data_IF_794144434497
#
_entry.id   IF_794144434497
#
_cell.length_a   1.000
_cell.length_b   1.000
_cell.length_c   1.000
_cell.angle_alpha   90.00
_cell.angle_beta   90.00
_cell.angle_gamma   90.00
#
_symmetry.space_group_name_H-M   'P 1'
#
loop_
_entity.id
_entity.type
_entity.pdbx_description
1 polymer ?
#
# COMPACT_ATOMS: atom_id res chain seq x y z
N UNK A 1 -24.83 23.33 6.49
CA UNK A 1 -23.84 23.91 5.92
C UNK A 1 -22.32 23.03 6.18
N UNK A 2 -21.93 22.75 4.80
CA UNK A 2 -20.63 21.60 4.47
C UNK A 2 -19.57 22.16 5.21
N UNK A 3 -19.08 21.10 6.44
CA UNK A 3 -17.90 21.30 7.16
C UNK A 3 -16.37 21.25 5.96
N UNK A 4 -15.62 21.71 6.21
CA UNK A 4 -13.97 21.99 5.76
C UNK A 4 -13.52 20.33 5.70
N UNK A 5 -13.42 19.70 6.37
CA UNK A 5 -13.41 18.22 6.78
C UNK A 5 -13.86 17.56 5.07
N UNK A 6 -15.87 17.94 5.10
CA UNK A 6 -16.50 17.01 3.95
C UNK A 6 -16.26 17.85 2.76
N UNK A 7 -15.61 19.19 2.62
CA UNK A 7 -15.30 19.62 1.15
C UNK A 7 -14.10 18.59 0.80
N UNK A 8 -12.87 19.14 2.27
CA UNK A 8 -11.50 18.17 1.40
C UNK A 8 -11.77 16.76 1.44
N UNK A 9 -12.99 15.81 2.02
CA UNK A 9 -13.05 14.42 1.23
C UNK A 9 -13.92 14.17 0.30
N UNK A 10 -14.43 15.18 -0.55
CA UNK A 10 -14.79 15.42 -1.31
C UNK A 10 -13.76 15.76 -2.71
N UNK A 11 -12.73 16.46 -2.55
CA UNK A 11 -12.03 16.64 -2.79
C UNK A 11 -10.90 15.33 -3.34
N UNK A 12 -10.57 15.06 -2.17
CA UNK A 12 -10.01 13.81 -2.41
C UNK A 12 -10.76 12.67 -3.00
N UNK A 13 -12.03 12.17 -2.68
CA UNK A 13 -12.27 11.47 -3.15
C UNK A 13 -12.18 11.60 -5.02
N UNK A 14 -12.69 13.51 -5.89
CA UNK A 14 -12.58 13.65 -7.16
C UNK A 14 -10.87 13.29 -7.62
N UNK A 15 -10.00 13.50 -6.76
CA UNK A 15 -8.66 13.57 -7.47
C UNK A 15 -8.53 11.67 -7.38
N UNK A 16 -8.71 11.23 -6.01
CA UNK A 16 -8.88 9.81 -6.56
C UNK A 16 -9.53 9.03 -7.35
N UNK A 17 -10.57 9.25 -8.18
CA UNK A 17 -11.66 9.23 -9.47
C UNK A 17 -10.43 9.85 -10.61
N UNK A 18 -10.56 10.10 -10.27
CA UNK A 18 -9.66 11.50 -11.91
C UNK A 18 -8.48 9.99 -12.08
N UNK A 19 -7.50 10.06 -10.73
CA UNK A 19 -6.61 9.31 -11.08
C UNK A 19 -6.40 7.98 -11.60
N UNK A 20 -7.55 7.32 -11.16
CA UNK A 20 -7.65 5.98 -11.33
C UNK A 20 -8.57 5.72 -12.45
N UNK A 21 -9.45 6.49 -13.02
CA UNK A 21 -9.58 6.63 -14.14
C UNK A 21 -9.06 6.84 -15.19
N UNK A 22 -7.91 8.09 -15.07
CA UNK A 22 -7.02 7.80 -16.39
C UNK A 22 -5.84 7.03 -16.20
N UNK A 23 -5.51 6.09 -15.53
CA UNK A 23 -4.43 5.52 -15.05
C UNK A 23 -5.55 3.49 -15.88
N UNK A 24 -6.86 3.68 -16.05
CA UNK A 24 -7.07 2.46 -16.70
C UNK A 24 -7.59 2.77 -18.10
N UNK A 25 -7.62 3.68 -18.90
CA UNK A 25 -7.95 4.35 -19.94
C UNK A 25 -6.39 4.31 -20.52
N UNK A 26 -5.75 4.71 -19.68
CA UNK A 26 -4.32 5.13 -20.52
C UNK A 26 -3.18 4.60 -20.35
N UNK A 27 -3.31 3.52 -18.94
CA UNK A 27 -2.36 2.93 -18.27
C UNK A 27 -1.09 3.59 -18.21
N UNK A 28 0.03 2.85 -17.37
CA UNK A 28 1.63 3.73 -17.70
C UNK A 28 1.98 5.16 -18.22
N UNK A 29 1.31 5.22 -18.98
CA UNK A 29 1.59 6.65 -19.99
C UNK A 29 1.04 7.87 -19.49
N UNK A 30 0.42 7.85 -18.12
CA UNK A 30 0.03 8.83 -17.51
C UNK A 30 1.26 9.63 -16.70
N UNK A 31 2.35 8.71 -16.59
CA UNK A 31 3.33 8.80 -15.50
C UNK A 31 3.47 8.32 -14.45
N UNK A 32 2.15 7.66 -14.12
CA UNK A 32 2.06 7.49 -12.32
C UNK A 32 2.25 6.22 -12.12
N UNK A 33 3.63 5.38 -11.36
CA UNK A 33 3.66 4.13 -10.79
C UNK A 33 2.56 3.10 -10.46
N UNK A 34 2.89 2.04 -10.90
CA UNK A 34 2.35 0.81 -10.35
C UNK A 34 1.54 1.37 -8.61
N UNK A 35 2.64 1.55 -7.69
CA UNK A 35 2.12 1.32 -6.10
C UNK A 35 1.85 2.72 -6.01
N UNK A 36 1.92 4.04 -6.85
CA UNK A 36 1.23 5.08 -6.50
C UNK A 36 0.00 5.12 -7.07
N UNK A 37 -0.21 4.24 -8.06
CA UNK A 37 -1.90 4.03 -8.55
C UNK A 37 -2.57 2.96 -7.41
N UNK A 38 -2.30 2.32 -6.55
CA UNK A 38 -2.97 1.35 -5.72
C UNK A 38 -2.82 1.98 -4.60
N UNK A 39 -2.07 2.78 -4.07
CA UNK A 39 -1.91 3.57 -3.11
C UNK A 39 -3.63 4.37 -2.90
N UNK A 40 -3.44 5.35 -3.76
CA UNK A 40 -4.78 5.87 -4.41
C UNK A 40 -5.49 5.37 -4.07
N UNK A 41 -6.15 3.89 -4.93
CA UNK A 41 -6.91 3.39 -4.93
C UNK A 41 -7.97 3.47 -3.44
N UNK A 42 -6.38 2.57 -2.87
CA UNK A 42 -6.80 1.86 -1.87
C UNK A 42 -6.64 2.67 -0.12
N UNK A 43 -6.66 3.90 -0.25
CA UNK A 43 -6.45 4.97 0.42
C UNK A 43 -5.19 4.66 1.58
N UNK A 44 -4.33 4.08 0.54
CA UNK A 44 -2.95 4.64 1.67
C UNK A 44 -2.79 5.92 1.26
N UNK A 45 -1.14 6.09 2.49
CA UNK A 45 -0.19 6.97 2.10
C UNK A 45 1.08 6.62 0.80
N UNK A 46 0.79 7.78 -0.06
CA UNK A 46 1.88 7.30 -1.28
C UNK A 46 3.22 7.17 -0.55
N UNK A 47 3.74 6.77 0.65
CA UNK A 47 4.72 6.72 1.22
C UNK A 47 6.02 6.83 0.37
N UNK A 48 5.98 5.94 -0.92
CA UNK A 48 7.30 5.79 -1.29
C UNK A 48 7.78 7.08 -2.50
N UNK A 49 6.37 7.60 -3.42
CA UNK A 49 6.57 8.53 -4.12
C UNK A 49 6.49 9.85 -3.65
N UNK A 50 6.13 10.10 -1.79
CA UNK A 50 6.12 10.97 -1.52
C UNK A 50 7.13 11.82 -1.03
N UNK A 51 7.59 13.17 -1.58
CA UNK A 51 8.86 13.44 -0.92
C UNK A 51 8.49 14.90 0.15
N UNK A 52 7.94 14.55 1.38
CA UNK A 52 7.73 15.66 2.53
C UNK A 52 6.46 15.73 2.82
N UNK A 53 6.16 16.55 4.08
CA UNK A 53 5.16 16.72 4.43
C UNK A 53 3.69 17.63 3.88
N UNK A 54 3.71 18.33 2.83
CA UNK A 54 2.76 18.76 2.19
C UNK A 54 1.38 17.85 1.22
N UNK A 55 0.82 16.65 1.49
CA UNK A 55 -0.21 16.56 1.13
C UNK A 55 -1.39 17.01 1.81
N UNK A 56 -2.40 17.74 1.19
CA UNK A 56 -3.01 18.43 2.10
C UNK A 56 -4.63 17.49 2.08
N UNK A 57 -4.46 15.92 1.20
CA UNK A 57 -5.40 15.20 1.92
C UNK A 57 -4.68 14.57 2.82
N UNK A 58 -3.69 14.33 3.63
CA UNK A 58 -3.17 13.53 4.51
C UNK A 58 -4.09 12.88 5.78
N UNK A 59 -5.21 13.63 5.77
CA UNK A 59 -6.33 13.19 6.73
C UNK A 59 -7.36 11.95 6.56
N UNK A 60 -7.41 11.64 4.92
CA UNK A 60 -8.07 11.07 3.55
C UNK A 60 -7.59 9.63 3.97
N UNK A 61 -6.35 9.65 4.33
CA UNK A 61 -5.81 8.31 4.08
C UNK A 61 -6.45 7.27 5.13
N UNK A 62 -6.63 6.32 5.35
CA UNK A 62 -7.14 5.35 6.23
C UNK A 62 -5.68 4.72 6.77
N UNK A 63 -4.77 4.51 5.78
CA UNK A 63 -3.44 3.72 6.15
C UNK A 63 -2.29 4.64 6.03
N UNK A 64 -2.18 5.05 7.32
CA UNK A 64 -1.42 6.54 7.52
C UNK A 64 0.08 6.01 7.31
N UNK A 65 1.04 7.53 6.77
CA UNK A 65 2.56 7.24 6.72
C UNK A 65 3.53 6.47 8.00
N UNK A 66 2.69 6.57 9.00
CA UNK A 66 3.59 5.89 10.33
C UNK A 66 3.41 4.72 10.32
N UNK A 67 1.94 3.92 10.02
CA UNK A 67 1.39 2.53 9.71
C UNK A 67 2.58 1.69 8.64
N UNK A 68 2.67 2.16 7.51
CA UNK A 68 3.17 1.77 6.60
C UNK A 68 5.12 1.93 6.92
N UNK A 69 5.27 2.83 7.44
CA UNK A 69 6.62 2.74 8.04
C UNK A 69 7.32 2.02 9.18
N UNK A 70 6.51 1.85 9.87
CA UNK A 70 6.67 0.85 10.93
C UNK A 70 6.82 -0.55 10.31
N UNK A 71 5.67 -0.85 9.72
CA UNK A 71 5.80 -2.17 9.24
C UNK A 71 6.95 -2.32 7.90
N UNK A 72 7.49 -1.23 7.09
CA UNK A 72 8.66 -1.64 6.14
C UNK A 72 9.39 -1.70 7.15
N UNK A 73 9.97 -0.79 7.90
CA UNK A 73 11.10 -0.75 8.40
C UNK A 73 11.63 -1.98 8.90
N UNK A 74 10.95 -2.29 9.79
CA UNK A 74 10.85 -3.42 10.40
C UNK A 74 11.17 -4.78 9.30
N UNK A 75 10.39 -4.58 8.43
CA UNK A 75 10.80 -5.89 7.40
C UNK A 75 12.45 -5.51 6.70
N UNK A 76 12.37 -4.52 6.56
CA UNK A 76 13.76 -4.12 6.42
C UNK A 76 15.01 -4.57 7.13
N UNK A 77 14.74 -4.11 8.32
CA UNK A 77 15.67 -4.48 9.40
C UNK A 77 16.08 -5.59 9.75
N UNK A 78 14.91 -6.56 9.38
CA UNK A 78 15.01 -8.20 9.64
C UNK A 78 15.20 -8.59 8.16
N UNK A 79 14.87 -8.30 6.96
CA UNK A 79 15.66 -8.85 6.18
C UNK A 79 16.78 -8.78 5.77
N UNK A 80 18.11 -6.95 6.31
CA UNK A 80 18.79 -6.53 6.46
C UNK A 80 19.80 -7.93 7.07
N UNK A 81 19.01 -8.39 8.16
CA UNK A 81 20.07 -9.02 8.75
C UNK A 81 19.59 -10.68 8.62
N UNK A 82 19.19 -11.20 7.25
CA UNK A 82 18.83 -12.17 7.08
C UNK A 82 17.40 -13.24 7.26
N UNK A 83 16.64 -12.56 8.18
CA UNK A 83 15.74 -13.00 9.02
C UNK A 83 14.52 -13.09 7.76
N UNK A 84 14.24 -14.70 7.29
CA UNK A 84 12.52 -14.16 6.40
C UNK A 84 11.60 -14.76 6.88
N UNK A 85 10.94 -13.67 7.50
CA UNK A 85 9.57 -13.74 7.96
C UNK A 85 8.41 -14.87 7.33
N UNK A 86 7.46 -15.23 7.64
CA UNK A 86 6.27 -15.77 6.97
C UNK A 86 5.02 -14.37 7.19
N UNK A 87 4.15 -14.43 6.17
CA UNK A 87 2.84 -13.60 6.89
C UNK A 87 2.42 -13.43 8.03
N UNK A 88 2.50 -14.87 8.33
CA UNK A 88 1.61 -15.04 9.84
C UNK A 88 2.70 -14.68 10.63
N UNK A 89 3.74 -14.12 11.04
CA UNK A 89 4.71 -14.04 11.81
C UNK A 89 4.66 -11.98 11.78
N UNK A 90 4.73 -11.72 10.86
CA UNK A 90 4.22 -10.24 10.58
C UNK A 90 3.06 -10.30 11.27
N UNK A 91 1.78 -10.94 10.81
CA UNK A 91 -0.28 -11.24 11.29
C UNK A 91 0.80 -11.10 12.72
N UNK A 92 1.03 -11.68 13.44
CA UNK A 92 1.25 -12.25 14.70
C UNK A 92 2.09 -10.96 15.53
N UNK A 93 2.65 -10.44 15.18
CA UNK A 93 3.39 -9.20 15.48
C UNK A 93 3.02 -7.37 15.36
N UNK A 94 2.38 -7.50 14.51
CA UNK A 94 1.30 -6.47 14.26
C UNK A 94 -0.04 -6.43 14.70
N UNK A 95 -0.72 -7.11 15.14
CA UNK A 95 -1.95 -7.08 15.88
C UNK A 95 -3.05 -8.15 15.52
N UNK A 96 -2.46 -9.53 15.17
CA UNK A 96 -3.23 -10.32 14.66
C UNK A 96 -4.01 -10.58 13.49
N UNK A 97 -5.30 -11.13 13.50
CA UNK A 97 -6.15 -11.20 12.40
C UNK A 97 -6.84 -10.16 12.39
N UNK A 98 -7.09 -9.28 13.07
CA UNK A 98 -8.02 -7.61 13.19
C UNK A 98 -6.82 -7.10 12.01
N UNK A 99 -5.88 -7.13 11.77
CA UNK A 99 -4.56 -5.88 11.42
C UNK A 99 -4.52 -7.05 10.10
N UNK A 100 -4.67 -7.78 9.69
CA UNK A 100 -4.37 -8.74 7.92
C UNK A 100 -4.89 -8.04 6.79
N UNK A 101 -6.23 -7.15 6.72
CA UNK A 101 -6.26 -6.55 5.85
C UNK A 101 -4.83 -5.28 5.57
N UNK A 102 -4.80 -4.34 6.49
CA UNK A 102 -3.95 -3.11 6.48
C UNK A 102 -2.70 -4.04 6.11
N UNK A 103 -2.06 -5.21 6.95
CA UNK A 103 -1.12 -5.61 6.22
C UNK A 103 -1.05 -6.39 4.59
N UNK A 104 -1.74 -6.69 4.41
CA UNK A 104 -1.73 -7.33 3.03
C UNK A 104 -1.98 -6.02 2.28
N UNK A 105 -2.35 -4.64 2.41
CA UNK A 105 -2.48 -3.80 1.41
C UNK A 105 -1.20 -3.10 1.39
N UNK A 106 -0.30 -2.93 3.11
CA UNK A 106 1.14 -2.30 2.79
C UNK A 106 1.88 -3.51 2.04
N UNK A 107 1.90 -4.69 2.34
CA UNK A 107 2.83 -5.69 1.49
C UNK A 107 2.56 -5.54 0.05
N UNK A 108 1.10 -5.11 -0.51
CA UNK A 108 0.84 -5.08 -1.83
C UNK A 108 1.30 -3.71 -2.54
N UNK A 109 1.28 -2.83 -1.47
CA UNK A 109 1.98 -1.70 -1.87
C UNK A 109 3.46 -1.93 -1.96
N UNK A 110 4.41 -2.40 -0.89
CA UNK A 110 5.55 -2.46 -1.13
C UNK A 110 5.84 -3.14 -2.10
N UNK A 111 5.24 -4.79 -2.42
CA UNK A 111 5.74 -5.30 -4.07
C UNK A 111 5.59 -4.75 -5.33
N UNK A 112 4.73 -3.58 -5.42
CA UNK A 112 4.43 -3.07 -6.35
C UNK A 112 5.51 -1.83 -6.71
N UNK A 113 6.21 -1.35 -5.28
CA UNK A 113 7.07 -0.77 -5.78
C UNK A 113 8.55 -1.21 -5.54
N UNK A 114 8.81 -2.51 -5.87
CA UNK A 114 9.95 -3.16 -5.92
C UNK A 114 10.97 -2.84 -4.61
N UNK A 115 10.28 -2.86 -3.90
CA UNK A 115 11.17 -2.53 -2.63
C UNK A 115 12.42 -4.00 -2.00
N UNK A 116 11.78 -5.00 -1.91
CA UNK A 116 12.49 -6.36 -1.78
C UNK A 116 12.69 -7.36 -2.73
N UNK A 117 13.75 -7.99 -2.31
CA UNK A 117 13.94 -9.05 -3.30
C UNK A 117 12.78 -10.48 -3.77
N UNK A 118 12.98 -11.24 -4.38
CA UNK A 118 12.32 -12.17 -4.84
C UNK A 118 11.75 -13.36 -3.78
N UNK A 119 12.70 -13.43 -2.98
CA UNK A 119 13.57 -14.54 -2.05
C UNK A 119 12.10 -14.30 -0.80
N UNK A 120 12.53 -12.80 -0.38
CA UNK A 120 11.54 -12.53 0.42
C UNK A 120 10.23 -12.43 0.34
N UNK A 121 9.57 -12.21 -0.94
CA UNK A 121 8.25 -12.25 -1.21
C UNK A 121 7.79 -13.92 -1.30
N UNK A 122 8.54 -14.95 -1.87
CA UNK A 122 8.02 -16.43 -1.87
C UNK A 122 8.27 -16.63 -0.84
N UNK A 123 8.88 -16.32 0.32
CA UNK A 123 8.86 -16.50 1.56
C UNK A 123 7.72 -16.40 2.65
N UNK A 124 7.25 -15.01 2.10
CA UNK A 124 5.76 -14.54 2.76
C UNK A 124 4.28 -14.98 2.52
N UNK A 125 4.72 -15.64 0.76
CA UNK A 125 3.42 -15.95 -0.02
C UNK A 125 3.66 -17.90 0.46
N UNK A 126 4.82 -18.41 0.55
CA UNK A 126 5.19 -19.92 1.10
C UNK A 126 3.60 -20.22 2.01
N UNK A 127 3.85 -19.46 2.48
CA UNK A 127 2.66 -19.84 4.24
C UNK A 127 2.00 -18.55 4.22
N UNK A 128 0.92 -18.30 3.50
CA UNK A 128 0.04 -17.25 4.18
C UNK A 128 -1.27 -17.05 3.72
N UNK A 129 -2.26 -16.51 4.27
CA UNK A 129 -4.13 -16.86 3.73
C UNK A 129 -4.15 -16.68 2.02
N UNK A 130 -5.28 -17.31 1.76
CA UNK A 130 -5.82 -17.02 0.32
C UNK A 130 -5.46 -15.75 -0.56
N UNK A 131 -5.92 -15.06 0.87
CA UNK A 131 -5.85 -13.64 0.35
C UNK A 131 -4.53 -12.26 0.16
N UNK A 132 -2.97 -13.23 0.70
CA UNK A 132 -2.17 -13.01 0.72
C UNK A 132 -1.32 -13.77 -0.62
N UNK A 133 -2.08 -14.75 -1.33
CA UNK A 133 -1.66 -15.69 -2.14
C UNK A 133 -1.17 -14.87 -3.49
N UNK A 134 -1.69 -13.98 -3.86
CA UNK A 134 -1.53 -12.75 -5.06
C UNK A 134 -1.06 -11.65 -4.66
N UNK A 135 0.13 -11.67 -3.45
CA UNK A 135 1.18 -10.70 -3.18
C UNK A 135 2.00 -9.52 -4.49
N UNK A 136 2.47 -10.99 -5.00
CA UNK A 136 3.62 -10.76 -5.77
C UNK A 136 3.55 -10.77 -7.43
N UNK A 137 2.38 -10.42 -7.72
CA UNK A 137 2.19 -10.28 -9.10
C UNK A 137 2.13 -8.58 -9.67
N UNK A 138 1.66 -8.57 -11.21
CA UNK A 138 1.54 -7.19 -11.17
C UNK A 138 -0.06 -6.30 -11.14
N UNK A 139 -0.17 -5.11 -10.99
CA UNK A 139 -1.14 -4.42 -10.51
C UNK A 139 -2.87 -4.49 -11.65
N UNK A 140 -3.40 -5.32 -10.48
CA UNK A 140 -4.77 -5.58 -11.77
C UNK A 140 -5.84 -4.58 -11.64
N UNK A 141 -6.60 -4.50 -12.39
CA UNK A 141 -7.86 -3.29 -12.75
C UNK A 141 -8.55 -3.44 -11.67
N UNK A 142 -8.82 -4.62 -10.94
CA UNK A 142 -10.11 -4.80 -9.85
C UNK A 142 -9.52 -3.98 -8.52
N UNK A 143 -8.07 -3.81 -8.38
CA UNK A 143 -7.77 -3.03 -7.33
C UNK A 143 -7.35 -1.91 -7.32
N UNK A 144 -7.79 -0.91 -8.55
CA UNK A 144 -7.70 -0.03 -8.64
C UNK A 144 -9.17 0.69 -8.47
#
# INVERSE_FOLDING_TARGET
MVTNEQLIQALYENRKLSITMNYRIYGEKIGFSQSYIYAIANDLFPFFQHEGDKDPFISCYKITSEQINKIVNYIDEEWLKGNLYSFYDLENKFGGKGYRSELIRILRYTYLDDRFDTKLWEKLVSWAPVEANNLNRPLDDWEI
#
